data_IF_912856798166
#
_entry.id   IF_912856798166
#
_cell.length_a   1.000
_cell.length_b   1.000
_cell.length_c   1.000
_cell.angle_alpha   90.00
_cell.angle_beta   90.00
_cell.angle_gamma   90.00
#
_symmetry.space_group_name_H-M   'P 1'
#
loop_
_entity.id
_entity.type
_entity.pdbx_description
1 polymer ?
#
# COMPACT_ATOMS: atom_id res chain seq x y z
N UNK A 1 -4.20 36.51 2.25
CA UNK A 1 -2.91 35.58 0.73
C UNK A 1 -3.12 33.91 1.32
N UNK A 2 -3.63 33.22 0.80
CA UNK A 2 -3.36 31.69 0.55
C UNK A 2 -2.00 31.52 0.17
N UNK A 3 -0.99 30.81 1.40
CA UNK A 3 0.30 30.69 0.85
C UNK A 3 0.08 29.55 -0.24
N UNK A 4 0.76 29.15 -0.78
CA UNK A 4 0.90 28.04 -1.90
C UNK A 4 1.18 26.53 -1.31
N UNK A 5 0.30 25.81 -1.56
CA UNK A 5 0.17 24.40 -0.86
C UNK A 5 1.13 23.62 -0.88
N UNK A 6 1.82 22.76 -0.59
CA UNK A 6 2.81 21.61 -0.29
C UNK A 6 2.46 21.08 -1.65
N UNK A 7 3.01 20.91 -2.90
CA UNK A 7 2.93 19.77 -4.19
C UNK A 7 2.87 18.65 -3.75
N UNK A 8 3.26 18.14 -2.72
CA UNK A 8 3.22 16.85 -2.37
C UNK A 8 1.69 16.15 -2.26
N UNK A 9 0.94 17.64 -1.48
CA UNK A 9 -0.56 17.57 -0.90
C UNK A 9 -1.20 17.45 -2.26
N UNK A 10 -1.00 18.61 -2.95
CA UNK A 10 -1.43 18.29 -4.23
C UNK A 10 -1.21 17.28 -5.37
N UNK A 11 -0.41 16.89 -5.26
CA UNK A 11 -0.48 15.65 -5.88
C UNK A 11 -1.20 14.43 -5.47
N UNK A 12 -1.11 14.19 -3.67
CA UNK A 12 -1.10 13.44 -3.29
C UNK A 12 -3.29 13.51 -3.64
N UNK A 13 -4.00 14.80 -3.43
CA UNK A 13 -5.42 15.00 -3.68
C UNK A 13 -6.05 15.05 -4.90
N UNK A 14 -4.84 14.98 -5.88
CA UNK A 14 -5.36 14.58 -7.46
C UNK A 14 -4.99 13.21 -7.76
N UNK A 15 -4.55 12.48 -6.98
CA UNK A 15 -4.33 10.87 -7.07
C UNK A 15 -5.49 10.38 -6.44
N UNK A 16 -6.16 10.67 -5.49
CA UNK A 16 -7.20 10.20 -4.52
C UNK A 16 -8.21 9.75 -5.54
N UNK A 17 -8.98 8.93 -5.43
CA UNK A 17 -10.86 8.01 -5.75
C UNK A 17 -11.91 9.05 -5.69
N UNK A 18 -12.25 8.83 -6.81
CA UNK A 18 -13.60 10.01 -6.85
C UNK A 18 -14.37 9.30 -5.28
N UNK A 19 -14.45 8.70 -4.82
CA UNK A 19 -15.07 8.26 -3.43
C UNK A 19 -14.31 8.65 -2.50
N UNK A 20 -13.51 8.81 -1.60
CA UNK A 20 -12.56 9.06 -0.90
C UNK A 20 -13.03 10.74 -1.27
N UNK A 21 -12.68 11.84 -2.47
CA UNK A 21 -12.93 12.66 -2.70
C UNK A 21 -14.46 13.20 -2.39
N UNK A 22 -15.75 12.34 -2.69
CA UNK A 22 -16.93 13.03 -2.07
C UNK A 22 -16.94 12.45 -0.58
N UNK A 23 -17.01 11.37 0.04
CA UNK A 23 -16.60 11.56 1.59
C UNK A 23 -16.21 12.34 2.17
N UNK A 24 -15.27 13.06 1.72
CA UNK A 24 -14.46 14.35 2.53
C UNK A 24 -14.97 15.29 2.01
N UNK A 25 -15.56 15.49 0.97
CA UNK A 25 -16.52 16.61 0.89
C UNK A 25 -18.02 16.33 1.37
N UNK A 26 -18.75 15.60 1.55
CA UNK A 26 -19.55 15.29 2.51
C UNK A 26 -19.31 15.82 3.83
N UNK A 27 -18.29 15.21 4.68
CA UNK A 27 -18.06 15.79 5.72
C UNK A 27 -17.46 17.23 6.05
N UNK A 28 -17.16 17.86 5.12
CA UNK A 28 -16.54 19.00 5.28
C UNK A 28 -17.70 20.52 4.30
N UNK A 29 -18.68 19.88 3.90
CA UNK A 29 -19.27 19.98 2.79
C UNK A 29 -20.09 21.48 3.48
N UNK A 30 -19.79 21.51 4.63
CA UNK A 30 -20.97 23.21 5.33
C UNK A 30 -19.85 23.80 5.92
N UNK A 31 -18.95 23.39 6.39
CA UNK A 31 -17.38 24.55 6.70
C UNK A 31 -17.01 24.76 5.43
N UNK A 32 -16.41 24.51 4.47
CA UNK A 32 -16.23 24.91 3.43
C UNK A 32 -17.21 25.17 2.23
N UNK A 33 -17.85 24.81 2.02
CA UNK A 33 -19.24 25.08 1.04
C UNK A 33 -18.67 24.34 -0.39
N UNK A 34 -18.36 22.67 0.11
CA UNK A 34 -17.91 22.06 -0.85
C UNK A 34 -19.20 21.32 -1.22
N UNK A 35 -19.25 21.13 -2.55
CA UNK A 35 -20.13 20.43 -3.32
C UNK A 35 -19.60 18.92 -3.52
N UNK A 36 -20.84 17.89 -3.06
CA UNK A 36 -20.63 16.86 -2.78
C UNK A 36 -20.73 15.75 -4.11
N UNK A 37 -21.82 15.94 -5.08
CA UNK A 37 -21.84 15.40 -6.19
C UNK A 37 -21.33 16.25 -7.50
N UNK A 38 -20.28 16.34 -7.98
CA UNK A 38 -19.24 17.09 -8.57
C UNK A 38 -18.30 15.96 -9.09
N UNK A 39 -18.37 16.03 -10.35
CA UNK A 39 -17.04 15.66 -11.37
C UNK A 39 -15.61 15.65 -10.57
N UNK A 40 -14.85 14.62 -10.49
CA UNK A 40 -13.38 14.39 -9.83
C UNK A 40 -12.86 14.94 -10.21
N UNK A 41 -12.38 16.02 -11.01
CA UNK A 41 -12.10 17.15 -11.83
C UNK A 41 -12.02 18.46 -10.42
N UNK A 42 -13.59 18.78 -10.61
CA UNK A 42 -14.31 19.75 -10.10
C UNK A 42 -14.10 19.05 -8.59
N UNK A 43 -14.14 18.10 -7.84
CA UNK A 43 -13.83 18.04 -6.45
C UNK A 43 -12.30 18.05 -5.84
N UNK A 44 -11.25 17.77 -7.01
CA UNK A 44 -10.13 18.21 -6.74
C UNK A 44 -9.51 19.51 -6.59
N UNK A 45 -10.35 20.37 -7.39
CA UNK A 45 -10.12 21.64 -7.51
C UNK A 45 -10.45 22.58 -6.74
N UNK A 46 -11.80 22.24 -5.93
CA UNK A 46 -12.84 22.58 -4.88
C UNK A 46 -11.84 22.68 -3.39
N UNK A 47 -11.78 21.29 -3.27
CA UNK A 47 -10.42 20.67 -1.76
C UNK A 47 -8.97 21.61 -2.03
N UNK A 48 -8.50 21.92 -2.97
CA UNK A 48 -7.47 22.32 -2.96
C UNK A 48 -7.62 24.27 -3.22
N UNK A 49 -8.39 24.71 -3.68
CA UNK A 49 -9.10 25.82 -3.51
C UNK A 49 -9.52 26.76 -1.79
N UNK A 50 -10.24 25.37 -1.40
CA UNK A 50 -11.18 26.03 -0.76
C UNK A 50 -10.59 25.60 0.60
N UNK A 51 -10.55 24.60 0.77
CA UNK A 51 -9.62 23.96 2.57
C UNK A 51 -8.64 24.72 3.03
N UNK A 52 -8.51 24.54 4.36
CA UNK A 52 -7.09 24.73 4.39
C UNK A 52 -5.78 23.67 4.48
N UNK A 53 -4.64 24.10 4.67
CA UNK A 53 -3.54 22.43 4.21
C UNK A 53 -3.70 22.16 5.72
N UNK A 54 -3.79 22.39 6.33
CA UNK A 54 -3.32 21.47 7.67
C UNK A 54 -4.91 20.57 7.98
N UNK A 55 -5.72 21.03 7.52
CA UNK A 55 -7.21 19.96 7.50
C UNK A 55 -6.72 18.47 5.84
N UNK A 56 -6.15 19.51 5.09
CA UNK A 56 -5.70 18.16 3.93
C UNK A 56 -4.26 17.47 4.67
N UNK A 57 -3.61 18.19 5.36
CA UNK A 57 -2.84 17.09 6.03
C UNK A 57 -3.57 16.70 7.23
N UNK A 58 -4.22 16.29 7.96
CA UNK A 58 -4.80 15.64 8.71
C UNK A 58 -5.69 14.69 8.59
N UNK A 59 -6.26 15.16 7.16
CA UNK A 59 -7.51 14.17 6.86
C UNK A 59 -7.32 13.45 5.75
N UNK A 60 -6.32 13.50 4.72
CA UNK A 60 -6.16 13.09 3.28
C UNK A 60 -4.96 12.46 3.68
N UNK A 61 -3.76 13.92 3.80
CA UNK A 61 -2.25 13.06 3.85
C UNK A 61 -1.38 12.10 4.72
N UNK A 62 -2.13 12.87 6.10
CA UNK A 62 -1.84 11.53 7.32
C UNK A 62 -2.79 10.02 6.88
N UNK A 63 -3.80 10.30 6.07
CA UNK A 63 -4.41 8.65 5.80
C UNK A 63 -3.94 8.06 4.69
N UNK A 64 -3.26 8.80 3.50
CA UNK A 64 -3.58 8.30 2.47
C UNK A 64 -2.13 8.28 1.49
N UNK A 65 -1.12 9.14 2.35
CA UNK A 65 0.05 9.76 1.77
C UNK A 65 0.84 8.37 1.30
N UNK A 66 1.12 7.06 2.51
CA UNK A 66 1.67 5.94 2.46
C UNK A 66 0.93 4.66 1.88
N UNK A 67 -0.16 5.22 1.81
CA UNK A 67 -1.64 4.27 1.68
C UNK A 67 -2.09 4.58 -0.07
N UNK A 68 -3.34 3.68 0.18
CA UNK A 68 -3.86 3.77 -1.32
C UNK A 68 -3.62 2.59 -2.27
N UNK A 69 -3.76 2.20 -3.45
CA UNK A 69 -3.78 1.47 -4.41
C UNK A 69 -1.63 0.33 -4.14
N UNK A 70 -1.76 0.33 -3.30
CA UNK A 70 0.08 -0.35 -2.87
C UNK A 70 0.18 -1.81 -2.39
N UNK A 71 1.13 -1.77 -2.69
CA UNK A 71 1.63 -3.19 -2.86
C UNK A 71 2.52 -3.42 -1.58
N UNK A 72 2.70 -4.38 -0.63
CA UNK A 72 3.49 -4.37 0.58
C UNK A 72 4.18 -6.24 0.52
N UNK A 73 5.46 -5.66 0.76
CA UNK A 73 6.28 -6.45 0.50
C UNK A 73 6.68 -7.37 2.05
N UNK A 74 7.32 -8.10 2.35
CA UNK A 74 7.15 -8.57 3.63
C UNK A 74 8.67 -9.23 3.95
N UNK A 75 9.59 -8.23 4.68
CA UNK A 75 10.80 -9.17 5.41
C UNK A 75 11.70 -9.34 6.58
N UNK A 76 11.82 -9.97 6.97
CA UNK A 76 13.02 -9.94 8.27
C UNK A 76 14.08 -9.58 8.19
N UNK A 77 14.29 -8.87 9.22
CA UNK A 77 15.87 -7.74 8.74
C UNK A 77 16.28 -7.99 10.16
N UNK A 78 17.66 -9.10 10.08
CA UNK A 78 18.31 -9.79 11.70
C UNK A 78 18.79 -8.60 12.36
N UNK A 79 18.44 -8.27 13.67
CA UNK A 79 19.19 -7.22 14.59
C UNK A 79 18.79 -5.57 14.18
N UNK A 80 17.91 -4.72 13.82
CA UNK A 80 18.08 -3.92 13.47
C UNK A 80 18.51 -2.55 14.26
N UNK A 81 19.18 -2.59 13.94
CA UNK A 81 20.37 -1.42 14.52
C UNK A 81 20.02 0.27 13.36
N UNK A 82 18.86 1.00 14.16
CA UNK A 82 18.46 1.82 13.62
C UNK A 82 19.49 3.51 13.14
N UNK A 83 20.40 3.56 14.33
CA UNK A 83 21.64 3.71 14.60
C UNK A 83 22.71 4.32 13.38
N UNK A 84 22.60 2.97 12.60
CA UNK A 84 23.34 3.03 11.41
C UNK A 84 22.91 3.74 10.01
N UNK A 85 21.54 3.95 10.00
CA UNK A 85 20.91 4.65 9.18
C UNK A 85 20.21 6.38 9.31
N UNK A 86 20.49 6.50 9.86
CA UNK A 86 19.98 8.16 10.60
C UNK A 86 21.09 8.78 9.69
N UNK A 87 21.98 8.28 9.52
CA UNK A 87 22.93 9.49 9.01
C UNK A 87 23.47 9.37 6.80
N UNK A 88 22.25 8.87 6.88
CA UNK A 88 22.11 8.11 5.43
C UNK A 88 20.66 9.26 4.73
N UNK A 89 20.39 10.40 5.14
CA UNK A 89 19.44 11.40 4.61
C UNK A 89 20.18 11.96 3.81
N UNK A 90 19.96 11.55 2.33
CA UNK A 90 20.36 12.69 1.32
C UNK A 90 19.63 13.48 1.14
N UNK A 91 20.29 15.11 0.87
CA UNK A 91 19.47 16.28 0.51
C UNK A 91 18.82 16.16 -0.70
N UNK A 92 17.65 16.63 -1.42
CA UNK A 92 17.25 16.48 -3.07
C UNK A 92 18.09 16.96 -3.82
N UNK A 93 19.04 16.55 -3.59
CA UNK A 93 20.17 17.97 -4.98
C UNK A 93 19.89 17.12 -6.11
N UNK A 94 19.91 15.82 -6.13
CA UNK A 94 19.64 14.86 -7.28
C UNK A 94 18.49 13.59 -8.07
N UNK A 95 18.12 13.74 -9.25
CA UNK A 95 17.05 12.42 -9.22
C UNK A 95 17.74 10.91 -9.25
N UNK A 96 17.43 10.33 -8.72
CA UNK A 96 18.14 9.16 -9.00
C UNK A 96 17.78 7.74 -9.28
N UNK A 97 18.19 6.89 -10.12
CA UNK A 97 17.54 5.78 -10.97
C UNK A 97 17.00 4.64 -9.87
N UNK A 98 18.10 4.87 -8.92
CA UNK A 98 18.05 3.86 -7.93
C UNK A 98 17.35 4.73 -6.18
N UNK A 99 16.44 3.75 -5.75
CA UNK A 99 15.81 4.22 -4.74
C UNK A 99 16.87 4.92 -3.97
N UNK A 100 16.60 6.25 -3.20
CA UNK A 100 17.73 7.20 -2.04
C UNK A 100 16.64 6.86 -0.63
N UNK A 101 17.56 7.32 -0.12
CA UNK A 101 16.55 7.94 1.37
C UNK A 101 16.77 9.22 1.19
N UNK A 102 14.97 10.18 1.48
CA UNK A 102 14.56 11.54 1.42
C UNK A 102 14.48 11.69 2.83
N UNK A 103 13.49 10.73 3.61
CA UNK A 103 12.87 11.20 4.58
C UNK A 103 13.03 10.03 5.59
N UNK A 104 12.82 10.34 7.39
CA UNK A 104 12.86 9.01 8.43
C UNK A 104 11.87 9.92 9.41
N UNK A 105 11.02 8.99 9.76
CA UNK A 105 10.30 9.80 10.96
C UNK A 105 9.89 8.58 11.52
N UNK A 106 9.98 8.92 13.14
CA UNK A 106 9.81 7.47 13.90
C UNK A 106 7.95 7.75 14.35
N UNK A 107 7.10 6.13 13.91
CA UNK A 107 5.57 6.20 14.79
C UNK A 107 5.76 4.85 15.56
N UNK A 108 5.46 6.29 16.66
CA UNK A 108 5.06 5.72 18.28
C UNK A 108 6.31 4.90 19.24
N UNK A 109 7.20 5.49 18.50
CA UNK A 109 8.54 5.11 18.92
C UNK A 109 8.88 3.32 18.76
N UNK A 110 8.04 2.60 18.00
CA UNK A 110 7.99 1.01 17.81
C UNK A 110 8.53 0.79 16.22
N UNK A 111 8.09 1.71 15.46
CA UNK A 111 8.85 1.58 14.19
C UNK A 111 9.10 2.78 13.72
N UNK A 112 10.39 2.60 12.58
CA UNK A 112 11.10 3.47 11.65
C UNK A 112 10.29 3.29 10.26
N UNK A 113 9.83 4.68 9.61
CA UNK A 113 9.20 4.73 8.44
C UNK A 113 10.79 5.47 8.10
N UNK A 114 10.99 4.91 6.42
CA UNK A 114 11.98 5.64 5.30
C UNK A 114 11.51 6.00 4.58
N UNK A 115 11.42 7.01 3.70
CA UNK A 115 10.94 7.56 3.06
C UNK A 115 11.75 7.26 1.84
N UNK A 116 11.14 6.77 0.58
CA UNK A 116 12.73 6.25 -0.51
C UNK A 116 12.15 7.32 -2.09
N UNK A 117 13.21 7.93 -2.58
CA UNK A 117 12.46 8.37 -3.82
C UNK A 117 13.34 7.78 -4.79
N UNK A 118 13.21 7.86 -5.89
CA UNK A 118 13.65 7.66 -7.31
C UNK A 118 12.84 7.85 -8.40
N UNK A 119 13.88 7.84 -9.76
CA UNK A 119 12.92 7.91 -11.05
C UNK A 119 12.95 6.80 -12.04
N UNK A 120 11.41 6.22 -12.75
CA UNK A 120 11.69 5.38 -13.52
C UNK A 120 11.08 6.04 -14.76
N UNK A 121 11.68 5.50 -15.87
CA UNK A 121 11.58 5.66 -17.13
C UNK A 121 10.15 5.23 -17.05
N UNK A 122 9.45 6.51 -18.39
CA UNK A 122 7.82 5.56 -18.56
C UNK A 122 7.76 6.07 -19.87
N UNK A 123 6.68 5.51 -20.78
CA UNK A 123 7.10 6.49 -21.95
C UNK A 123 5.54 7.00 -21.87
N UNK A 124 5.58 8.04 -22.41
CA UNK A 124 4.40 9.09 -22.33
C UNK A 124 4.51 9.35 -23.98
N UNK A 125 2.87 9.64 -24.25
CA UNK A 125 2.62 9.98 -25.74
C UNK A 125 2.67 12.15 -25.23
N UNK A 126 3.37 12.41 -26.53
CA UNK A 126 3.86 14.05 -26.33
C UNK A 126 2.30 14.74 -27.22
N UNK A 127 2.67 16.07 -27.14
CA UNK A 127 1.74 17.03 -28.13
C UNK A 127 1.40 16.45 -29.15
N UNK A 128 2.21 16.00 -29.35
CA UNK A 128 2.47 15.74 -30.92
C UNK A 128 2.12 13.79 -31.41
N UNK A 129 1.88 13.31 -30.19
CA UNK A 129 1.47 12.12 -30.96
C UNK A 129 2.49 11.31 -30.76
N UNK A 130 3.92 11.91 -30.26
CA UNK A 130 4.39 10.71 -30.54
C UNK A 130 5.44 10.50 -28.77
N UNK A 131 5.88 9.20 -29.51
CA UNK A 131 6.25 8.09 -27.96
C UNK A 131 7.46 9.32 -27.66
N UNK A 132 7.62 9.28 -25.72
CA UNK A 132 9.10 9.60 -25.43
C UNK A 132 9.07 8.96 -23.87
N UNK A 133 10.23 8.69 -24.02
CA UNK A 133 10.35 8.48 -22.52
C UNK A 133 10.94 9.80 -21.56
N UNK A 134 10.15 9.68 -20.48
CA UNK A 134 10.29 10.54 -19.50
C UNK A 134 10.58 10.03 -18.14
N UNK A 135 11.52 10.35 -17.02
CA UNK A 135 11.81 9.91 -15.78
C UNK A 135 10.65 10.72 -15.49
N UNK A 136 9.92 9.28 -14.22
CA UNK A 136 8.82 9.69 -13.39
C UNK A 136 8.98 9.56 -11.98
N UNK A 137 9.09 10.81 -11.26
CA UNK A 137 9.77 10.14 -9.57
C UNK A 137 8.67 9.09 -9.17
N UNK A 138 8.92 8.22 -8.62
CA UNK A 138 8.42 7.29 -7.99
C UNK A 138 8.69 7.05 -6.41
N UNK A 139 8.06 6.81 -5.29
CA UNK A 139 7.77 7.16 -3.99
C UNK A 139 7.58 5.78 -3.15
N UNK A 140 9.12 4.85 -2.56
CA UNK A 140 8.19 3.63 -1.80
C UNK A 140 8.60 4.28 -0.36
N UNK A 141 8.26 2.79 0.36
CA UNK A 141 8.24 3.24 1.69
C UNK A 141 8.76 2.39 2.60
N UNK A 142 9.62 2.10 3.68
CA UNK A 142 10.12 0.88 4.53
C UNK A 142 9.58 1.43 6.01
N UNK A 143 9.12 0.40 6.56
CA UNK A 143 8.53 0.35 7.94
C UNK A 143 9.07 -0.63 8.58
N UNK A 144 10.18 -0.10 9.49
CA UNK A 144 10.64 -1.36 10.27
C UNK A 144 10.16 -1.38 11.60
N UNK A 145 9.77 -2.38 11.52
CA UNK A 145 8.96 -2.92 13.54
C UNK A 145 10.22 -3.08 14.30
N UNK A 146 10.90 -2.38 15.16
CA UNK A 146 12.02 -2.57 15.30
C UNK A 146 11.93 -3.28 16.80
N UNK A 147 10.79 -3.85 17.05
CA UNK A 147 10.87 -5.21 18.15
C UNK A 147 10.88 -6.27 17.90
N UNK A 148 10.34 -6.26 16.74
CA UNK A 148 10.71 -8.03 16.18
C UNK A 148 10.96 -8.62 15.03
N UNK A 149 11.86 -7.44 14.42
CA UNK A 149 12.38 -7.36 13.03
C UNK A 149 12.05 -7.83 11.71
N UNK A 150 10.21 -7.41 11.67
CA UNK A 150 9.93 -7.34 10.62
C UNK A 150 9.94 -6.05 9.92
N UNK A 151 9.74 -6.13 8.94
CA UNK A 151 10.07 -5.00 7.46
C UNK A 151 8.89 -4.94 6.56
N UNK A 152 8.06 -4.34 6.38
CA UNK A 152 7.16 -4.19 5.34
C UNK A 152 7.72 -2.66 4.46
N UNK A 153 7.84 -2.84 3.26
CA UNK A 153 8.02 -2.32 2.01
C UNK A 153 7.55 -1.93 1.00
N UNK A 154 6.72 -1.16 0.85
CA UNK A 154 5.64 -0.67 -0.01
C UNK A 154 6.43 0.20 -1.11
N UNK A 155 5.92 -0.86 -2.23
CA UNK A 155 6.40 -0.27 -3.44
C UNK A 155 5.82 -1.04 -4.47
N UNK A 156 4.94 -0.85 -5.91
CA UNK A 156 4.60 -2.06 -7.04
C UNK A 156 5.65 -3.04 -7.57
N UNK A 157 7.05 -2.52 -7.21
CA UNK A 157 8.01 -3.29 -7.63
C UNK A 157 8.85 -4.17 -6.79
N UNK A 158 8.48 -5.35 -7.05
CA UNK A 158 9.51 -6.43 -6.02
C UNK A 158 11.21 -6.36 -6.11
N UNK A 159 11.64 -5.74 -7.74
CA UNK A 159 13.03 -5.17 -7.45
C UNK A 159 13.36 -4.06 -6.95
N UNK A 160 12.81 -2.83 -6.85
CA UNK A 160 12.81 -2.42 -6.40
C UNK A 160 12.27 -2.38 -4.19
N UNK A 161 11.81 -3.57 -4.19
CA UNK A 161 11.55 -3.56 -2.39
C UNK A 161 12.61 -4.62 -2.18
N UNK A 162 13.55 -5.38 -2.74
CA UNK A 162 14.82 -6.07 -2.73
C UNK A 162 15.67 -5.34 -2.74
N UNK A 163 15.96 -4.41 -3.47
CA UNK A 163 16.96 -3.46 -3.30
C UNK A 163 17.06 -2.62 -2.16
N UNK A 164 15.50 -1.96 -1.76
CA UNK A 164 15.67 -1.28 -0.46
C UNK A 164 16.05 -2.05 0.67
N UNK A 165 15.47 -3.05 0.70
CA UNK A 165 15.63 -4.14 1.54
C UNK A 165 17.53 -4.81 1.63
N UNK A 166 17.87 -5.15 0.15
CA UNK A 166 19.03 -5.16 0.62
C UNK A 166 20.41 -4.20 1.25
N UNK A 167 19.41 -2.95 0.44
CA UNK A 167 21.02 -1.41 0.92
C UNK A 167 20.34 -1.52 2.52
N UNK A 168 19.41 -1.69 3.24
CA UNK A 168 19.21 -1.31 4.70
C UNK A 168 20.25 -2.45 5.42
N UNK A 169 19.62 -3.43 4.92
CA UNK A 169 20.57 -5.07 5.74
C UNK A 169 22.03 -4.66 5.39
N UNK A 170 22.83 -4.02 4.29
CA UNK A 170 24.19 -4.29 4.04
C UNK A 170 24.60 -2.87 5.28
N UNK A 171 23.70 -1.46 5.40
CA UNK A 171 23.66 -0.65 6.25
C UNK A 171 24.38 -0.66 7.71
N UNK A 172 23.16 -1.85 7.91
CA UNK A 172 23.14 -2.42 9.09
C UNK A 172 23.92 -3.31 9.97
N UNK A 173 24.29 -4.08 8.50
CA UNK A 173 25.47 -5.03 8.69
C UNK A 173 24.43 -6.04 9.10
N UNK A 174 24.02 -6.95 8.84
CA UNK A 174 22.81 -7.56 8.58
C UNK A 174 22.25 -8.17 7.56
N UNK A 175 21.62 -9.26 8.25
CA UNK A 175 21.10 -10.38 7.33
C UNK A 175 19.31 -9.82 6.77
N UNK A 176 18.68 -10.37 5.64
CA UNK A 176 17.59 -10.24 5.66
C UNK A 176 17.00 -11.47 4.70
N UNK A 177 15.66 -11.49 5.29
CA UNK A 177 14.88 -13.04 4.50
C UNK A 177 13.39 -12.36 4.43
N UNK A 178 13.00 -12.86 2.88
CA UNK A 178 11.86 -12.70 2.27
C UNK A 178 11.05 -13.16 2.96
N UNK A 179 9.96 -12.57 3.64
CA UNK A 179 9.07 -13.48 4.55
C UNK A 179 8.05 -14.56 2.89
N UNK A 180 7.67 -15.87 3.80
CA UNK A 180 6.46 -16.40 2.55
C UNK A 180 5.32 -16.83 3.44
N UNK A 181 4.24 -17.22 3.15
CA UNK A 181 2.85 -18.09 3.50
C UNK A 181 3.38 -19.47 3.54
N UNK A 182 3.14 -20.47 4.35
CA UNK A 182 2.77 -21.59 4.23
C UNK A 182 1.94 -22.01 3.97
N UNK A 183 1.18 -23.39 3.27
CA UNK A 183 -0.32 -23.09 3.49
C UNK A 183 -1.09 -23.47 4.24
N UNK A 184 -0.51 -24.11 5.37
CA UNK A 184 -1.18 -23.99 6.60
C UNK A 184 -1.51 -22.22 7.19
N UNK A 185 -0.49 -21.58 7.02
CA UNK A 185 -0.25 -19.68 7.02
C UNK A 185 -1.31 -19.21 5.97
N UNK A 186 -1.66 -19.77 4.96
CA UNK A 186 -3.07 -19.52 3.84
C UNK A 186 -4.68 -19.71 4.85
N UNK A 187 -4.28 -21.26 5.00
CA UNK A 187 -5.25 -21.62 5.99
C UNK A 187 -5.98 -20.62 7.02
N UNK A 188 -5.02 -20.26 8.07
CA UNK A 188 -5.51 -18.98 8.66
C UNK A 188 -5.74 -17.80 8.51
N UNK A 189 -5.27 -17.21 7.06
CA UNK A 189 -6.01 -16.44 6.58
C UNK A 189 -7.27 -16.67 5.91
N UNK A 190 -7.91 -17.57 6.01
CA UNK A 190 -9.36 -17.74 5.42
C UNK A 190 -9.94 -17.69 6.69
N UNK A 191 -9.57 -18.59 7.81
CA UNK A 191 -10.46 -18.64 9.11
C UNK A 191 -10.87 -17.04 9.30
N UNK A 192 -9.96 -16.24 9.36
CA UNK A 192 -9.38 -14.60 10.07
C UNK A 192 -10.63 -14.41 9.04
N UNK A 193 -10.39 -13.90 7.96
CA UNK A 193 -11.18 -13.58 7.02
C UNK A 193 -12.70 -14.16 6.96
N UNK A 194 -13.06 -15.65 7.31
CA UNK A 194 -14.54 -15.83 7.87
C UNK A 194 -15.06 -15.31 8.87
N UNK A 195 -14.29 -14.69 9.73
CA UNK A 195 -15.04 -13.78 10.58
C UNK A 195 -15.24 -11.95 10.18
N UNK A 196 -15.14 -12.19 9.00
CA UNK A 196 -15.48 -10.40 8.85
C UNK A 196 -16.51 -10.42 8.17
N UNK A 197 -17.25 -9.36 7.92
CA UNK A 197 -18.61 -8.74 7.22
C UNK A 197 -18.45 -9.42 5.97
N UNK A 198 -19.67 -9.85 5.38
CA UNK A 198 -19.41 -9.71 3.51
C UNK A 198 -17.97 -10.43 2.87
N UNK A 199 -17.56 -11.27 3.67
CA UNK A 199 -16.13 -11.82 2.82
C UNK A 199 -16.74 -12.69 2.19
N UNK A 200 -15.53 -12.24 1.27
CA UNK A 200 -15.81 -13.20 -0.58
C UNK A 200 -14.12 -13.67 -0.83
N UNK A 201 -13.82 -14.90 -1.23
CA UNK A 201 -12.57 -15.49 -1.35
C UNK A 201 -12.27 -15.82 -3.57
N UNK A 202 -11.35 -15.63 -3.28
CA UNK A 202 -10.50 -16.46 -4.68
C UNK A 202 -9.39 -17.12 -4.71
N UNK A 203 -9.17 -18.10 -4.42
CA UNK A 203 -7.53 -18.67 -4.77
C UNK A 203 -6.92 -18.25 -5.79
N UNK A 204 -5.76 -17.72 -6.18
CA UNK A 204 -4.29 -17.78 -6.79
C UNK A 204 -3.69 -19.15 -7.30
N UNK A 205 -3.77 -19.03 -8.55
CA UNK A 205 -3.30 -20.53 -9.01
C UNK A 205 -1.73 -19.57 -9.56
N UNK A 206 -0.44 -20.30 -9.51
CA UNK A 206 1.09 -20.26 -9.43
C UNK A 206 1.18 -18.71 -10.04
N UNK A 207 2.40 -18.43 -10.60
CA UNK A 207 3.18 -17.21 -10.14
C UNK A 207 2.67 -16.05 -10.74
N UNK A 208 1.63 -16.07 -11.66
CA UNK A 208 0.81 -14.17 -11.67
C UNK A 208 -0.25 -15.16 -12.44
N UNK A 209 -1.79 -15.49 -11.69
CA UNK A 209 -2.94 -15.00 -11.84
C UNK A 209 -3.24 -14.30 -11.46
N UNK A 210 -3.09 -12.60 -11.68
CA UNK A 210 -3.18 -11.26 -12.04
C UNK A 210 -4.31 -10.97 -12.99
N UNK A 211 -5.03 -11.87 -13.51
CA UNK A 211 -6.38 -11.60 -14.50
C UNK A 211 -7.54 -11.24 -13.45
N UNK A 212 -7.71 -10.01 -13.86
CA UNK A 212 -9.13 -9.36 -13.04
C UNK A 212 -9.85 -10.39 -13.81
N UNK A 213 -10.74 -11.15 -12.60
CA UNK A 213 -11.93 -11.76 -12.51
C UNK A 213 -12.58 -10.05 -11.54
N UNK A 214 -12.52 -9.18 -11.99
CA UNK A 214 -13.63 -8.71 -12.30
C UNK A 214 -14.56 -9.37 -12.86
N UNK A 215 -15.63 -10.29 -12.48
CA UNK A 215 -16.89 -10.76 -12.88
C UNK A 215 -17.19 -9.31 -13.89
N UNK A 216 -17.27 -9.17 -14.91
CA UNK A 216 -18.01 -8.76 -15.40
C UNK A 216 -19.70 -9.15 -14.89
N UNK A 217 -21.01 -8.32 -14.74
CA UNK A 217 -22.30 -8.81 -14.82
C UNK A 217 -22.53 -10.59 -14.65
N UNK A 218 -22.73 -11.02 -13.52
CA UNK A 218 -23.30 -12.06 -13.47
C UNK A 218 -22.78 -12.90 -12.54
N UNK A 219 -21.86 -13.10 -11.98
CA UNK A 219 -21.47 -14.25 -10.80
C UNK A 219 -21.48 -13.78 -10.01
N UNK A 220 -22.29 -14.47 -8.98
CA UNK A 220 -22.15 -14.35 -7.56
C UNK A 220 -20.66 -15.45 -7.16
N UNK A 221 -20.40 -14.67 -6.15
CA UNK A 221 -19.44 -15.77 -5.78
C UNK A 221 -19.15 -16.65 -4.66
N UNK A 222 -20.42 -17.55 -4.12
CA UNK A 222 -20.86 -18.09 -3.30
C UNK A 222 -20.21 -19.54 -3.20
N UNK A 223 -18.76 -19.70 -3.20
CA UNK A 223 -18.43 -21.17 -3.43
C UNK A 223 -17.41 -21.13 -2.13
N UNK A 224 -17.45 -21.11 -1.03
CA UNK A 224 -17.01 -21.48 0.34
C UNK A 224 -16.37 -23.36 -0.22
N UNK A 225 -17.38 -23.81 -0.90
CA UNK A 225 -17.39 -25.30 -0.88
C UNK A 225 -16.73 -25.39 -1.94
N UNK A 226 -16.39 -24.61 -3.45
CA UNK A 226 -15.42 -24.49 -4.49
C UNK A 226 -13.88 -24.84 -3.51
N UNK A 227 -13.55 -23.33 -2.71
CA UNK A 227 -12.53 -23.42 -2.03
C UNK A 227 -12.33 -24.61 -0.74
N UNK A 228 -13.31 -25.10 -0.14
CA UNK A 228 -12.99 -26.29 0.33
C UNK A 228 -12.43 -27.48 -0.08
N UNK A 229 -13.10 -27.84 -1.64
CA UNK A 229 -13.16 -29.15 -2.36
C UNK A 229 -11.37 -28.81 -2.78
N UNK A 230 -11.12 -27.59 -3.26
CA UNK A 230 -9.98 -27.23 -3.43
C UNK A 230 -8.74 -27.56 -2.36
N UNK A 231 -9.06 -27.29 -0.87
CA UNK A 231 -8.23 -27.50 0.15
C UNK A 231 -8.29 -28.64 0.20
N UNK A 232 -8.98 -29.63 0.11
CA UNK A 232 -9.54 -31.27 0.88
C UNK A 232 -8.04 -32.02 -0.67
N UNK A 233 -8.31 -31.38 -1.72
CA UNK A 233 -7.14 -31.85 -2.89
C UNK A 233 -5.62 -31.81 -2.10
N UNK A 234 -5.54 -31.30 -1.76
CA UNK A 234 -3.89 -30.54 -1.43
C UNK A 234 -3.23 -29.84 -2.24
N UNK A 235 -3.93 -29.59 -3.50
CA UNK A 235 -3.44 -28.54 -4.33
C UNK A 235 -2.74 -27.12 -4.23
N UNK A 236 -1.67 -27.00 -4.78
CA UNK A 236 -0.69 -25.89 -4.35
C UNK A 236 -1.29 -24.34 -4.87
N UNK A 237 -1.78 -23.88 -3.48
CA UNK A 237 -2.11 -22.43 -3.53
C UNK A 237 -0.92 -21.62 -3.82
N UNK A 238 -0.96 -20.80 -4.66
CA UNK A 238 0.35 -19.46 -5.12
C UNK A 238 -0.15 -18.28 -3.84
N UNK A 239 -1.88 -18.38 -3.37
CA UNK A 239 -1.86 -17.07 -2.85
C UNK A 239 -3.63 -16.85 -2.51
N UNK A 240 -4.41 -16.06 -1.93
CA UNK A 240 -5.56 -15.95 -1.69
C UNK A 240 -6.05 -14.29 -2.31
N UNK A 241 -6.64 -14.38 -2.72
CA UNK A 241 -7.82 -13.00 -2.77
C UNK A 241 -8.96 -12.88 -1.68
N UNK A 242 -8.96 -11.78 -0.61
CA UNK A 242 -9.82 -11.78 -0.21
C UNK A 242 -10.68 -10.09 -0.05
N UNK A 243 -12.16 -10.08 -0.11
CA UNK A 243 -12.19 -8.95 -0.07
C UNK A 243 -13.60 -8.83 1.43
N UNK A 244 -13.64 -7.79 1.81
CA UNK A 244 -14.28 -7.82 2.78
C UNK A 244 -14.93 -6.55 3.73
N UNK A 245 -15.81 -5.93 4.07
CA UNK A 245 -15.92 -5.27 5.38
C UNK A 245 -15.24 -5.96 6.74
N UNK A 246 -14.35 -4.00 6.99
CA UNK A 246 -13.75 -4.31 7.45
C UNK A 246 -14.35 -3.61 8.85
N UNK A 247 -13.80 -3.24 10.23
CA UNK A 247 -14.44 -2.70 11.33
C UNK A 247 -14.57 -1.43 11.17
N UNK A 248 -13.79 -0.77 10.39
CA UNK A 248 -14.06 0.36 9.75
C UNK A 248 -15.38 1.28 9.22
N UNK A 249 -16.28 0.05 8.96
CA UNK A 249 -17.06 -0.35 7.82
C UNK A 249 -16.90 -0.01 6.35
N UNK A 250 -15.70 -0.28 6.17
CA UNK A 250 -15.57 0.07 4.48
C UNK A 250 -14.94 -1.41 4.01
N UNK A 251 -15.30 -1.12 2.60
CA UNK A 251 -15.33 -2.43 1.81
C UNK A 251 -13.48 -2.30 1.51
N UNK A 252 -12.88 -3.41 1.58
CA UNK A 252 -11.47 -3.51 1.56
C UNK A 252 -11.66 -4.57 1.05
N UNK A 253 -10.33 -4.57 -0.61
CA UNK A 253 -9.97 -5.62 -1.26
C UNK A 253 -8.20 -6.11 -1.23
N UNK A 254 -7.76 -7.30 -1.04
CA UNK A 254 -6.19 -7.13 -1.24
C UNK A 254 -6.08 -8.77 -1.48
N UNK A 255 -5.22 -8.86 -2.14
CA UNK A 255 -4.39 -10.34 -1.96
C UNK A 255 -3.06 -10.87 -1.86
N UNK A 256 -2.91 -12.25 -0.95
CA UNK A 256 -1.95 -12.80 -0.66
C UNK A 256 -1.46 -13.21 -1.36
N UNK A 257 0.41 -13.17 -2.04
CA UNK A 257 0.64 -14.38 -2.55
C UNK A 257 1.79 -15.05 -1.70
N UNK A 258 1.44 -16.26 -1.81
CA UNK A 258 2.57 -16.79 -0.78
C UNK A 258 3.63 -16.50 -0.89
N UNK A 259 4.21 -17.64 -1.63
CA UNK A 259 5.72 -17.65 -2.30
C UNK A 259 6.25 -16.42 -2.38
N UNK A 260 5.99 -15.44 -1.93
CA UNK A 260 6.67 -13.88 -2.06
C UNK A 260 6.46 -13.03 -1.20
N UNK A 261 5.42 -13.03 -0.12
CA UNK A 261 5.65 -12.82 1.33
C UNK A 261 4.93 -11.23 1.03
N UNK A 262 3.42 -11.46 -0.39
CA UNK A 262 3.60 -9.76 -0.69
C UNK A 262 1.89 -9.77 -1.04
N UNK A 263 1.47 -8.39 0.05
CA UNK A 263 -0.18 -8.45 0.11
C UNK A 263 -0.47 -7.11 -0.86
N UNK A 264 -1.27 -7.04 -2.14
CA UNK A 264 -1.37 -6.23 -2.61
C UNK A 264 -3.15 -5.58 -2.42
N UNK A 265 -3.13 -4.60 -1.97
CA UNK A 265 -4.30 -3.58 -2.45
C UNK A 265 -5.27 -3.47 -3.11
N UNK A 266 -6.19 -4.23 -3.67
CA UNK A 266 -6.46 -3.90 -4.79
C UNK A 266 -7.60 -2.44 -4.65
N UNK A 267 -8.17 -2.22 -3.89
CA UNK A 267 -8.79 -1.17 -3.19
C UNK A 267 -8.03 -0.08 -2.81
N UNK A 268 -8.43 1.20 -2.41
CA UNK A 268 -7.15 2.25 -2.14
C UNK A 268 -7.89 2.54 -0.87
N UNK A 269 -6.86 1.79 -0.19
CA UNK A 269 -6.72 1.60 1.51
C UNK A 269 -5.87 2.70 1.93
N UNK A 270 -6.45 3.12 3.04
CA UNK A 270 -6.17 3.88 4.03
C UNK A 270 -4.98 3.66 4.88
N UNK A 271 -4.20 3.83 5.50
CA UNK A 271 -2.89 3.54 6.56
C UNK A 271 -3.47 2.50 8.05
N UNK A 272 -4.66 3.17 8.37
CA UNK A 272 -5.25 2.32 9.17
C UNK A 272 -5.83 0.67 8.89
N UNK A 273 -6.30 1.06 7.66
CA UNK A 273 -6.73 -0.56 6.79
C UNK A 273 -5.44 -1.35 6.46
N UNK A 274 -4.54 -0.78 5.91
CA UNK A 274 -2.92 -1.64 5.82
C UNK A 274 -2.83 -1.74 6.80
N UNK A 275 -2.63 -1.37 8.30
CA UNK A 275 -2.35 -1.71 9.46
C UNK A 275 -2.70 -2.97 10.19
N UNK A 276 -4.01 -2.96 9.77
CA UNK A 276 -5.22 -3.88 10.27
C UNK A 276 -4.67 -5.06 9.47
N UNK A 277 -4.77 -5.26 8.56
CA UNK A 277 -3.72 -6.74 7.40
C UNK A 277 -2.52 -6.67 7.90
N UNK A 278 -1.87 -5.87 7.71
CA UNK A 278 -0.30 -6.12 8.73
C UNK A 278 -0.16 -6.95 9.78
N UNK A 279 -1.22 -6.24 11.04
CA UNK A 279 -1.05 -6.73 12.00
C UNK A 279 -1.68 -8.49 12.05
N UNK A 280 -2.34 -8.61 11.30
CA UNK A 280 -2.92 -10.08 11.11
C UNK A 280 -1.93 -10.90 10.53
N UNK A 281 -0.92 -10.23 9.79
CA UNK A 281 -0.09 -10.93 8.33
C UNK A 281 0.93 -11.30 9.66
N UNK A 282 1.21 -10.41 10.64
CA UNK A 282 2.32 -10.51 11.48
C UNK A 282 2.17 -11.89 12.70
N UNK A 283 0.75 -11.85 12.91
CA UNK A 283 0.18 -13.02 13.94
C UNK A 283 0.27 -14.05 13.50
N UNK A 284 -0.18 -14.25 11.84
CA UNK A 284 0.25 -15.66 10.98
C UNK A 284 1.48 -16.07 10.61
N UNK A 285 2.05 -15.15 10.74
CA UNK A 285 3.56 -15.50 10.94
C UNK A 285 4.25 -15.72 11.57
N UNK A 286 3.88 -15.69 12.82
CA UNK A 286 4.38 -15.80 14.29
C UNK A 286 5.10 -14.64 15.11
N UNK A 287 5.18 -13.13 14.10
CA UNK A 287 5.75 -12.13 15.21
C UNK A 287 4.77 -11.49 16.24
N UNK A 288 5.24 -11.18 16.88
CA UNK A 288 4.79 -10.62 18.55
C UNK A 288 4.79 -9.32 18.22
#
# INVERSE_FOLDING_TARGET
MNMPKDPRLIALVRRLPAKILKEFCKKYSKDYGLKVYARRSELVSQILAKVPEEVLIKELYMKYEQAGNTTVHLFKLEGINVKKITDLISPRTELSEVPIIVDMMWINNTKLMIRFEYVEPILVVNEEYQLEVRNKLQVAFAIMHVLDNFVEVRTRSRNTALWIIRMLAKHMNSSYEPLRFSRDQIGSWVDWAKTLRNARFKPIRSALSTVSLTAREEYDLREIEEFEEWWKKEERVGGIYIKAEIPTGEELGFGINAEYGKIMFKTFASEEEIQYVIKKAKQILGFS
#
